data_IF_546529100735
#
_entry.id   IF_546529100735
#
_cell.length_a   1.000
_cell.length_b   1.000
_cell.length_c   1.000
_cell.angle_alpha   90.00
_cell.angle_beta   90.00
_cell.angle_gamma   90.00
#
_symmetry.space_group_name_H-M   'P 1'
#
loop_
_entity.id
_entity.type
_entity.pdbx_description
1 polymer ?
#
# COMPACT_ATOMS: atom_id res chain seq x y z
N UNK A 1 -8.25 18.11 -2.10
CA UNK A 1 -7.34 17.45 -2.38
C UNK A 1 -6.56 16.56 -0.76
N UNK A 2 -6.15 15.62 -0.94
CA UNK A 2 -5.48 14.87 0.05
C UNK A 2 -4.08 15.40 0.02
N UNK A 3 -3.93 16.24 1.21
CA UNK A 3 -2.31 16.28 1.74
C UNK A 3 -1.70 15.08 2.37
N UNK A 4 -0.97 14.38 1.50
CA UNK A 4 -0.33 13.36 1.80
C UNK A 4 1.54 14.06 1.97
N UNK A 5 2.02 13.63 2.73
CA UNK A 5 3.11 14.29 3.52
C UNK A 5 4.20 13.25 2.65
N UNK A 6 5.17 14.42 1.84
CA UNK A 6 5.97 13.62 1.37
C UNK A 6 7.67 13.68 1.45
N UNK A 7 7.64 14.17 2.87
CA UNK A 7 8.40 14.17 2.99
C UNK A 7 9.73 12.96 3.31
N UNK A 8 10.92 12.83 2.97
CA UNK A 8 11.45 11.47 3.36
C UNK A 8 11.98 10.93 4.23
N UNK A 9 12.32 9.94 4.71
CA UNK A 9 12.50 8.96 6.13
C UNK A 9 13.99 9.47 6.53
N UNK A 10 13.93 9.86 7.72
CA UNK A 10 15.66 9.97 8.27
C UNK A 10 15.99 9.02 8.34
N UNK A 11 17.30 8.82 8.45
CA UNK A 11 18.16 7.58 8.80
C UNK A 11 17.99 7.04 10.25
N UNK A 12 17.73 7.53 11.15
CA UNK A 12 17.72 7.03 12.09
C UNK A 12 16.04 6.68 12.03
N UNK A 13 14.87 7.44 11.84
CA UNK A 13 13.55 6.39 11.77
C UNK A 13 13.78 5.27 10.80
N UNK A 14 14.22 5.39 9.59
CA UNK A 14 14.75 3.87 8.90
C UNK A 14 15.14 2.82 9.89
N UNK A 15 16.33 3.05 10.59
CA UNK A 15 16.65 2.04 11.35
C UNK A 15 15.26 1.61 12.50
N UNK A 16 14.39 2.48 13.04
CA UNK A 16 13.40 2.43 13.87
C UNK A 16 12.29 1.17 12.87
N UNK A 17 11.70 1.77 11.42
CA UNK A 17 11.21 1.55 10.72
C UNK A 17 11.87 -0.28 10.16
N UNK A 18 12.69 -0.18 9.83
CA UNK A 18 13.36 -1.83 9.77
C UNK A 18 13.12 -2.67 10.76
N UNK A 19 13.50 -2.42 11.86
CA UNK A 19 13.33 -3.00 13.40
C UNK A 19 11.92 -3.05 13.61
N UNK A 20 10.93 -2.35 13.04
CA UNK A 20 9.45 -2.55 13.16
C UNK A 20 9.26 -3.92 12.42
N UNK A 21 9.48 -3.34 11.23
CA UNK A 21 9.18 -4.39 9.97
C UNK A 21 9.85 -6.01 10.60
N UNK A 22 11.01 -6.21 10.78
CA UNK A 22 11.24 -7.76 11.22
C UNK A 22 10.39 -7.58 12.87
N UNK A 23 10.02 -6.95 13.96
CA UNK A 23 9.61 -7.13 15.00
C UNK A 23 8.36 -8.15 14.62
N UNK A 24 7.62 -7.21 13.35
CA UNK A 24 6.21 -7.78 12.94
C UNK A 24 6.43 -9.20 11.96
N UNK A 25 7.40 -9.02 11.28
CA UNK A 25 7.78 -10.34 10.83
C UNK A 25 7.64 -11.84 11.25
N UNK A 26 8.53 -11.39 12.96
CA UNK A 26 9.09 -12.52 13.59
C UNK A 26 7.50 -13.17 14.65
N UNK A 27 6.19 -12.06 14.36
CA UNK A 27 5.31 -12.82 15.15
C UNK A 27 4.57 -13.92 14.74
N UNK A 28 4.59 -14.30 12.99
CA UNK A 28 3.85 -15.47 12.57
C UNK A 28 5.26 -16.51 11.84
N UNK A 29 5.20 -17.91 12.02
CA UNK A 29 5.95 -19.09 11.48
C UNK A 29 5.86 -18.10 10.21
N UNK A 30 7.04 -18.41 9.37
CA UNK A 30 7.36 -18.12 8.18
C UNK A 30 7.55 -16.58 8.02
N UNK A 31 7.01 -15.96 8.56
CA UNK A 31 7.06 -14.38 8.24
C UNK A 31 5.69 -13.73 7.49
N UNK A 32 5.24 -11.94 7.90
CA UNK A 32 4.18 -11.85 6.95
C UNK A 32 4.47 -11.69 5.45
N UNK A 33 3.16 -13.19 4.89
CA UNK A 33 3.43 -13.31 3.57
C UNK A 33 3.03 -12.04 2.44
N UNK A 34 1.91 -11.33 2.82
CA UNK A 34 1.26 -10.35 2.19
C UNK A 34 1.18 -9.20 2.90
N UNK A 35 2.63 -8.43 2.62
CA UNK A 35 2.37 -7.10 2.87
C UNK A 35 1.92 -6.21 1.55
N UNK A 36 1.13 -5.09 2.36
CA UNK A 36 0.56 -4.02 0.97
C UNK A 36 1.78 -3.02 1.07
N UNK A 37 2.45 -2.74 2.14
CA UNK A 37 3.56 -1.67 2.12
C UNK A 37 4.46 -2.38 2.93
N UNK A 38 5.75 -2.02 2.90
CA UNK A 38 6.66 -2.83 3.34
C UNK A 38 8.08 -2.49 2.39
N UNK A 39 8.42 -0.66 1.85
CA UNK A 39 9.13 0.11 1.95
C UNK A 39 9.25 1.41 2.53
N UNK A 40 10.49 2.36 2.52
CA UNK A 40 10.57 3.85 2.84
C UNK A 40 10.40 4.85 2.74
N UNK A 41 9.99 4.82 1.24
CA UNK A 41 9.53 5.49 0.36
C UNK A 41 8.08 6.49 0.07
N UNK A 42 8.14 7.82 0.22
CA UNK A 42 6.74 8.29 0.06
C UNK A 42 5.90 8.29 -0.73
N UNK A 43 5.01 8.34 -1.05
CA UNK A 43 3.80 8.97 0.25
C UNK A 43 3.52 8.18 1.28
N UNK A 44 3.58 8.98 2.29
CA UNK A 44 3.50 7.79 3.71
C UNK A 44 1.71 8.54 4.40
N UNK A 45 0.71 7.68 4.30
CA UNK A 45 -0.71 7.52 5.17
C UNK A 45 -0.34 6.57 6.40
N UNK A 46 0.60 5.55 5.75
CA UNK A 46 0.84 4.71 7.08
C UNK A 46 2.87 3.85 6.88
N UNK A 47 3.27 3.56 7.54
CA UNK A 47 4.82 3.14 7.75
C UNK A 47 4.90 2.05 7.30
N UNK A 48 3.32 0.93 7.93
CA UNK A 48 3.88 -0.57 7.36
C UNK A 48 2.28 -0.89 6.82
N UNK A 49 1.93 -1.96 6.57
CA UNK A 49 0.58 -2.18 6.14
C UNK A 49 0.69 -3.66 5.55
N UNK A 50 -0.01 -4.78 5.94
CA UNK A 50 -0.26 -5.63 5.44
C UNK A 50 -2.00 -6.54 5.94
N UNK A 51 -1.82 -7.76 5.28
CA UNK A 51 -2.97 -8.38 5.59
C UNK A 51 -2.80 -10.11 6.48
N UNK A 52 -3.54 -9.96 7.44
CA UNK A 52 -4.04 -11.74 7.74
C UNK A 52 -5.30 -12.02 8.21
N UNK A 53 -5.20 -12.98 7.21
CA UNK A 53 -6.71 -13.59 7.26
C UNK A 53 -7.51 -12.76 6.24
N UNK A 54 -8.56 -12.00 6.61
CA UNK A 54 -9.37 -11.47 5.63
C UNK A 54 -9.42 -10.01 6.31
N UNK A 55 -8.32 -9.38 7.49
CA UNK A 55 -8.08 -8.23 8.28
C UNK A 55 -6.93 -7.16 7.43
N UNK A 56 -6.79 -6.32 7.20
CA UNK A 56 -5.95 -5.13 7.28
C UNK A 56 -5.41 -4.32 8.04
N UNK A 57 -4.04 -4.02 8.24
CA UNK A 57 -3.84 -3.35 9.29
C UNK A 57 -2.85 -2.21 8.92
N UNK A 58 -2.96 -1.03 9.11
CA UNK A 58 -1.84 -0.15 9.06
C UNK A 58 -1.49 0.56 10.07
N UNK A 59 -0.11 0.35 9.94
CA UNK A 59 0.75 0.66 11.35
C UNK A 59 1.58 1.90 10.74
N UNK A 60 1.02 2.83 12.04
CA UNK A 60 2.44 3.83 12.47
C UNK A 60 3.06 3.56 13.26
N UNK A 61 4.54 3.94 13.09
CA UNK A 61 5.74 3.36 14.12
C UNK A 61 5.85 4.76 15.19
N UNK A 62 5.87 4.84 16.02
CA UNK A 62 6.05 5.96 16.98
C UNK A 62 7.65 5.71 18.04
N UNK A 63 8.35 6.51 18.01
CA UNK A 63 9.44 6.44 19.52
C UNK A 63 8.36 6.78 20.54
N UNK A 64 8.58 6.21 21.61
CA UNK A 64 8.11 6.19 22.79
C UNK A 64 8.61 7.62 23.55
N UNK A 65 9.77 7.52 23.30
CA UNK A 65 10.66 8.72 23.87
C UNK A 65 10.22 10.47 23.14
N UNK A 66 9.61 10.23 21.73
CA UNK A 66 9.36 11.47 21.13
C UNK A 66 10.75 12.03 20.34
N UNK A 67 11.99 11.55 20.57
CA UNK A 67 13.14 12.00 20.01
C UNK A 67 13.12 11.56 18.42
N UNK A 68 12.65 10.52 17.91
CA UNK A 68 12.94 10.39 16.24
C UNK A 68 11.23 10.22 15.69
N UNK A 69 11.06 11.39 15.04
CA UNK A 69 10.11 11.31 13.85
C UNK A 69 10.01 11.13 12.77
N UNK A 70 8.90 10.43 12.49
CA UNK A 70 8.42 9.86 11.12
C UNK A 70 7.52 10.76 10.71
N UNK A 71 7.92 10.31 9.05
CA UNK A 71 7.04 11.31 8.57
C UNK A 71 5.48 11.13 8.75
N UNK A 72 4.87 11.30 8.04
CA UNK A 72 2.78 11.25 7.97
C UNK A 72 2.30 11.74 9.36
N UNK A 73 0.95 10.92 9.18
CA UNK A 73 -0.04 11.46 10.62
C UNK A 73 -0.43 10.42 11.02
N UNK A 74 -1.24 10.30 12.51
CA UNK A 74 -1.99 10.17 12.59
C UNK A 74 -3.66 9.83 11.78
N UNK A 75 -4.16 10.75 11.20
CA UNK A 75 -4.88 11.24 10.39
C UNK A 75 -4.89 10.32 9.23
N UNK A 76 -3.67 10.17 8.64
CA UNK A 76 -3.47 9.61 7.21
C UNK A 76 -3.80 8.22 8.15
N UNK A 77 -3.42 7.31 8.85
CA UNK A 77 -3.51 5.81 8.83
C UNK A 77 -4.60 5.48 9.45
N UNK A 78 -6.12 6.78 9.61
CA UNK A 78 -6.85 6.87 10.26
C UNK A 78 -7.95 6.80 8.58
N UNK A 79 -7.11 7.53 7.95
CA UNK A 79 -8.69 7.58 6.82
C UNK A 79 -8.01 6.23 5.82
N UNK A 80 -6.73 5.62 5.38
CA UNK A 80 -6.45 4.45 5.09
C UNK A 80 -7.55 3.34 5.65
N UNK A 81 -7.34 3.01 6.68
CA UNK A 81 -8.35 2.29 7.81
C UNK A 81 -9.68 2.25 7.17
N UNK A 82 -9.88 3.72 7.55
CA UNK A 82 -11.46 3.74 7.32
C UNK A 82 -12.08 3.14 6.15
N UNK A 83 -11.37 3.98 4.75
CA UNK A 83 -11.52 3.45 3.22
C UNK A 83 -11.34 1.99 3.06
N UNK A 84 -11.00 1.37 4.11
CA UNK A 84 -9.84 0.46 3.81
C UNK A 84 -10.73 -0.68 4.81
N UNK A 85 -11.62 -0.52 5.28
CA UNK A 85 -12.41 -1.35 6.38
C UNK A 85 -11.52 -1.93 7.56
N UNK A 86 -10.26 -1.13 7.72
CA UNK A 86 -9.19 -2.06 7.71
C UNK A 86 -8.71 -1.76 9.45
N UNK A 87 -7.41 -1.79 9.81
CA UNK A 87 -7.40 -1.50 11.05
C UNK A 87 -6.39 -0.46 11.66
N UNK A 88 -6.79 0.74 11.77
CA UNK A 88 -5.39 1.80 12.26
C UNK A 88 -4.84 1.22 13.02
N UNK A 89 -3.08 1.43 13.65
CA UNK A 89 -2.41 0.73 14.30
C UNK A 89 -1.30 1.54 15.19
N UNK A 90 -1.04 1.79 16.14
CA UNK A 90 0.73 2.31 16.21
C UNK A 90 1.01 0.89 16.91
N UNK A 91 2.26 1.07 16.44
CA UNK A 91 3.18 0.22 16.93
C UNK A 91 4.69 1.18 18.03
N UNK A 92 4.16 0.92 18.79
CA UNK A 92 5.88 2.31 20.08
C UNK A 92 6.60 1.50 20.09
N UNK A 93 8.21 1.56 19.21
CA UNK A 93 9.46 1.59 19.76
C UNK A 93 9.83 2.37 20.55
N UNK A 94 11.10 1.40 21.45
CA UNK A 94 11.94 1.73 22.34
C UNK A 94 13.49 1.83 21.61
N UNK A 95 14.45 2.76 22.05
CA UNK A 95 15.64 2.84 21.46
C UNK A 95 15.99 2.46 22.80
N UNK A 96 17.05 1.15 22.78
CA UNK A 96 17.92 0.77 23.81
C UNK A 96 19.06 1.71 23.52
N UNK A 97 19.70 2.15 24.71
CA UNK A 97 20.78 3.54 24.73
C UNK A 97 21.94 3.03 24.52
N UNK A 98 22.05 1.42 24.97
CA UNK A 98 23.71 0.57 25.24
C UNK A 98 24.14 0.24 23.88
N UNK A 99 23.11 -0.31 22.88
CA UNK A 99 23.49 -1.01 21.79
C UNK A 99 22.52 -0.03 20.59
N UNK A 100 22.09 1.29 20.66
CA UNK A 100 21.13 1.98 19.79
C UNK A 100 20.33 1.25 18.80
N UNK A 101 20.09 0.11 19.68
CA UNK A 101 19.28 -0.70 18.61
C UNK A 101 17.37 -0.61 18.94
N UNK A 102 16.46 -0.64 18.25
CA UNK A 102 15.14 -0.57 18.44
C UNK A 102 14.76 -1.43 18.48
N UNK A 103 13.35 -1.87 19.39
CA UNK A 103 12.72 -2.98 19.64
C UNK A 103 10.78 -2.46 19.72
N UNK A 104 10.40 -3.21 19.85
CA UNK A 104 8.39 -2.93 20.18
C UNK A 104 8.46 -2.97 22.05
N UNK A 105 7.99 -1.62 22.05
CA UNK A 105 7.97 -1.29 23.61
C UNK A 105 7.21 -2.74 24.69
N UNK A 106 6.38 -2.93 23.86
CA UNK A 106 5.26 -3.64 24.30
C UNK A 106 5.72 -5.42 23.89
N UNK A 107 5.14 -6.21 24.69
CA UNK A 107 5.56 -7.89 23.94
C UNK A 107 4.02 -7.88 22.76
N UNK A 108 4.63 -9.00 22.29
CA UNK A 108 4.03 -10.05 21.35
C UNK A 108 4.09 -9.22 19.84
N UNK A 109 2.71 -8.94 19.59
CA UNK A 109 2.74 -7.84 18.04
C UNK A 109 3.31 -6.66 18.58
N UNK A 110 2.64 -6.34 19.90
CA UNK A 110 3.09 -4.86 20.27
C UNK A 110 2.37 -3.82 19.77
N UNK A 111 1.36 -4.13 18.67
CA UNK A 111 0.57 -2.88 18.01
C UNK A 111 -0.97 -2.71 19.06
N UNK A 112 -0.90 -1.22 19.24
CA UNK A 112 -2.11 -0.92 20.12
C UNK A 112 -3.13 -0.26 18.90
N UNK A 113 -4.72 -0.38 19.25
CA UNK A 113 -5.31 0.71 18.40
C UNK A 113 -5.47 1.86 18.29
N UNK A 114 -5.21 2.70 17.36
CA UNK A 114 -4.98 4.03 17.05
C UNK A 114 -6.02 4.57 17.55
N UNK A 115 -6.76 4.45 17.48
CA UNK A 115 -8.13 5.54 18.35
C UNK A 115 -8.30 4.97 19.82
N UNK A 116 -7.91 3.88 20.46
CA UNK A 116 -8.75 3.49 22.12
C UNK A 116 -7.31 3.72 22.52
N UNK A 117 -5.81 3.03 22.12
CA UNK A 117 -4.70 3.05 22.41
C UNK A 117 -4.49 1.27 22.84
N UNK A 118 -5.50 0.70 23.25
CA UNK A 118 -5.98 -0.68 24.05
C UNK A 118 -4.83 -1.87 22.97
N UNK A 119 -4.56 -2.47 23.74
CA UNK A 119 -3.43 -3.95 22.56
C UNK A 119 -4.62 -4.39 21.62
N UNK A 120 -3.95 -4.73 20.40
CA UNK A 120 -4.44 -5.33 19.79
C UNK A 120 -3.33 -6.29 19.19
N UNK A 121 -4.69 -7.56 19.14
CA UNK A 121 -3.78 -8.52 18.59
C UNK A 121 -4.37 -9.00 17.52
N UNK A 122 -3.50 -8.84 16.07
CA UNK A 122 -4.09 -9.45 15.17
C UNK A 122 -5.08 -10.78 14.63
N UNK A 123 -4.49 -11.80 15.48
CA UNK A 123 -5.04 -13.30 15.03
C UNK A 123 -6.48 -13.04 15.66
N UNK A 124 -6.75 -12.39 16.80
CA UNK A 124 -8.27 -12.14 17.21
C UNK A 124 -8.99 -11.77 16.87
N UNK A 125 -8.89 -10.64 15.52
CA UNK A 125 -9.58 -10.36 14.22
C UNK A 125 -10.28 -11.17 13.22
N UNK A 126 -9.08 -11.78 13.00
CA UNK A 126 -9.40 -12.82 11.59
C UNK A 126 -10.89 -13.68 11.97
N UNK A 127 -11.37 -13.64 10.77
CA UNK A 127 -12.88 -14.20 11.15
C UNK A 127 -13.00 -14.88 9.23
N UNK A 128 -13.80 -16.02 9.05
CA UNK A 128 -13.77 -16.61 7.93
C UNK A 128 -15.30 -15.97 7.18
N UNK A 129 -15.72 -14.31 7.62
CA UNK A 129 -16.72 -13.22 7.14
C UNK A 129 -15.64 -13.32 5.74
N UNK A 130 -17.12 -13.44 4.41
CA UNK A 130 -15.92 -12.44 3.37
C UNK A 130 -16.11 -10.87 3.74
N UNK A 131 -15.33 -10.30 3.37
CA UNK A 131 -15.24 -8.65 3.60
C UNK A 131 -14.67 -8.14 2.10
N UNK A 132 -15.87 -7.51 1.25
CA UNK A 132 -15.51 -7.14 0.02
C UNK A 132 -14.11 -6.36 -0.09
N UNK A 133 -13.81 -6.49 -0.86
CA UNK A 133 -12.17 -5.60 -1.08
C UNK A 133 -12.90 -3.92 -1.75
N UNK A 134 -11.92 -3.36 -0.69
CA UNK A 134 -12.64 -1.22 -1.40
C UNK A 134 -11.91 -0.98 -2.55
N UNK A 135 -12.53 0.06 -2.83
CA UNK A 135 -11.91 0.56 -4.04
C UNK A 135 -10.30 1.15 -3.89
N UNK A 136 -9.85 1.38 -2.68
CA UNK A 136 -8.18 1.22 -1.97
C UNK A 136 -7.87 0.23 -2.62
N UNK A 137 -8.01 -0.99 -1.99
CA UNK A 137 -7.54 -2.37 -2.32
C UNK A 137 -7.11 -2.80 -3.44
N UNK A 138 -8.84 -2.60 -4.23
CA UNK A 138 -8.25 -3.25 -6.07
C UNK A 138 -7.40 -2.10 -6.63
N UNK A 139 -7.52 -0.99 -6.40
CA UNK A 139 -6.11 0.21 -6.85
C UNK A 139 -4.81 -0.41 -6.53
N UNK A 140 -4.23 -0.70 -5.59
CA UNK A 140 -3.53 -1.27 -4.64
C UNK A 140 -2.92 -2.51 -5.56
N UNK A 141 -3.50 -3.58 -5.50
CA UNK A 141 -3.62 -4.66 -6.38
C UNK A 141 -2.80 -4.73 -7.95
N UNK A 142 -3.78 -3.27 -8.48
CA UNK A 142 -3.42 -2.54 -9.58
C UNK A 142 -2.29 -2.46 -9.92
N UNK A 143 -1.62 -1.76 -9.10
CA UNK A 143 -0.63 -0.77 -8.72
C UNK A 143 0.75 -1.98 -8.52
N UNK A 144 0.37 -3.13 -7.44
CA UNK A 144 0.99 -4.19 -7.72
C UNK A 144 1.62 -4.98 -9.32
N UNK A 145 0.63 -5.65 -9.73
CA UNK A 145 0.61 -5.94 -11.03
C UNK A 145 1.62 -5.13 -12.09
N UNK A 146 1.07 -3.72 -12.25
CA UNK A 146 2.41 -3.02 -12.59
C UNK A 146 3.84 -2.51 -12.57
N UNK A 147 3.85 -3.03 -11.40
CA UNK A 147 5.01 -2.67 -10.59
C UNK A 147 6.13 -3.84 -11.25
N UNK A 148 5.02 -5.15 -10.82
CA UNK A 148 5.92 -6.75 -10.92
C UNK A 148 6.16 -6.71 -12.69
N UNK A 149 4.92 -6.46 -13.88
CA UNK A 149 5.10 -6.11 -15.01
C UNK A 149 6.61 -4.92 -15.15
N UNK A 150 6.88 -4.11 -14.89
CA UNK A 150 7.70 -3.21 -14.88
C UNK A 150 9.18 -3.86 -13.89
N UNK A 151 9.79 -4.53 -13.23
CA UNK A 151 10.49 -5.06 -12.66
C UNK A 151 10.46 -6.21 -12.94
N UNK A 152 9.97 -6.61 -14.00
CA UNK A 152 9.92 -8.21 -14.60
C UNK A 152 10.42 -8.10 -16.25
N UNK A 153 10.53 -6.20 -16.41
CA UNK A 153 10.95 -5.79 -17.63
C UNK A 153 12.67 -5.15 -17.37
N UNK A 154 13.29 -5.09 -16.70
CA UNK A 154 14.55 -5.12 -16.00
C UNK A 154 14.90 -3.47 -15.52
N UNK A 155 13.06 -2.92 -15.08
CA UNK A 155 13.75 -1.98 -15.20
C UNK A 155 13.57 -1.69 -13.45
N UNK A 156 14.50 0.33 -12.94
CA UNK A 156 14.31 0.08 -11.32
C UNK A 156 13.08 0.70 -10.76
N UNK A 157 12.44 0.26 -10.07
CA UNK A 157 11.11 0.95 -9.18
C UNK A 157 11.86 2.26 -8.40
N UNK A 158 11.22 3.19 -8.43
CA UNK A 158 11.66 4.55 -7.92
C UNK A 158 10.59 4.62 -6.30
N UNK A 159 9.10 4.58 -6.83
CA UNK A 159 8.23 5.16 -5.44
C UNK A 159 6.94 4.56 -6.01
N UNK A 160 6.41 4.35 -5.52
CA UNK A 160 4.70 4.17 -5.76
C UNK A 160 4.06 4.23 -4.93
N UNK A 161 2.61 4.58 -5.11
CA UNK A 161 1.17 4.81 -3.70
C UNK A 161 -0.01 4.00 -4.83
N UNK A 162 -1.11 3.59 -3.90
CA UNK A 162 -2.40 3.07 -3.95
C UNK A 162 -3.42 3.88 -4.25
N UNK A 163 -3.57 5.37 -3.65
CA UNK A 163 -4.50 6.30 -3.70
C UNK A 163 -4.69 6.48 -4.86
N UNK A 164 -6.53 5.87 -5.10
CA UNK A 164 -7.07 6.03 -6.27
C UNK A 164 -7.27 7.85 -7.13
N UNK A 165 -7.25 9.05 -5.76
CA UNK A 165 -7.67 10.29 -5.77
C UNK A 165 -6.01 11.08 -6.28
N UNK A 166 -4.72 10.29 -6.28
CA UNK A 166 -3.34 10.62 -6.19
C UNK A 166 -2.64 10.19 -7.54
N UNK A 167 -1.86 10.83 -8.31
CA UNK A 167 -1.25 10.96 -9.27
C UNK A 167 0.15 11.45 -9.49
N UNK A 168 1.05 10.72 -10.19
CA UNK A 168 0.89 9.33 -10.89
C UNK A 168 1.08 8.30 -9.36
N UNK A 169 0.44 6.54 -9.83
CA UNK A 169 0.77 5.67 -9.01
C UNK A 169 2.22 5.14 -8.86
N UNK A 170 3.02 5.22 -9.74
CA UNK A 170 4.41 4.99 -9.83
C UNK A 170 5.69 5.48 -10.47
N UNK A 171 6.60 5.46 -9.77
CA UNK A 171 7.63 6.28 -10.53
C UNK A 171 9.12 5.25 -10.23
N UNK A 172 9.77 5.23 -11.81
CA UNK A 172 10.85 4.11 -12.33
C UNK A 172 11.34 4.65 -13.03
N UNK A 173 12.77 4.16 -13.24
CA UNK A 173 13.92 4.03 -14.16
C UNK A 173 13.75 4.37 -15.60
N UNK A 174 13.61 4.73 -16.47
CA UNK A 174 13.11 4.13 -17.79
C UNK A 174 14.52 3.83 -18.22
N UNK A 175 14.13 3.63 -19.63
CA UNK A 175 15.37 3.42 -20.54
C UNK A 175 16.41 4.25 -20.47
N UNK A 176 16.03 5.32 -20.81
CA UNK A 176 16.89 6.78 -20.40
C UNK A 176 17.99 7.12 -19.41
N UNK A 177 17.21 6.13 -18.30
CA UNK A 177 18.21 6.24 -16.74
C UNK A 177 17.32 7.68 -16.20
N UNK A 178 16.65 8.20 -17.05
CA UNK A 178 15.06 9.27 -16.41
C UNK A 178 14.37 8.45 -15.72
N UNK A 179 14.00 9.18 -14.70
CA UNK A 179 12.66 9.27 -14.12
C UNK A 179 11.44 9.06 -15.18
N UNK A 180 10.66 7.90 -14.95
CA UNK A 180 9.28 7.99 -15.77
C UNK A 180 8.32 7.60 -14.94
N UNK A 181 7.22 8.22 -15.05
CA UNK A 181 6.06 7.50 -14.14
C UNK A 181 4.31 6.87 -15.06
N UNK A 182 3.85 6.50 -14.09
CA UNK A 182 2.91 5.61 -14.74
C UNK A 182 1.58 5.77 -13.67
N UNK A 183 0.51 6.62 -14.77
CA UNK A 183 -0.80 6.50 -14.15
C UNK A 183 -1.24 5.06 -14.36
N UNK A 184 -2.09 4.47 -12.88
CA UNK A 184 -2.93 3.30 -12.49
C UNK A 184 -3.95 3.21 -13.01
N UNK A 185 -5.40 2.99 -13.50
CA UNK A 185 -6.72 2.50 -13.20
C UNK A 185 -7.13 1.31 -13.37
N UNK A 186 -7.64 1.35 -12.20
CA UNK A 186 -8.70 -0.01 -12.68
C UNK A 186 -10.19 -0.19 -13.08
N UNK A 187 -10.25 -1.12 -13.90
CA UNK A 187 -11.79 -1.61 -14.76
C UNK A 187 -12.48 -2.72 -13.80
N UNK A 188 -13.23 -2.90 -13.51
CA UNK A 188 -13.97 -4.21 -13.13
C UNK A 188 -14.88 -4.75 -13.90
N UNK A 189 -15.11 -5.74 -13.93
CA UNK A 189 -16.09 -6.96 -15.15
C UNK A 189 -17.35 -6.20 -15.03
N UNK A 190 -18.13 -5.83 -16.03
CA UNK A 190 -17.63 -6.15 -17.47
C UNK A 190 -17.11 -5.38 -18.12
N UNK A 191 -16.48 -3.89 -17.62
CA UNK A 191 -15.52 -3.09 -18.32
C UNK A 191 -14.32 -4.18 -18.28
N UNK A 192 -13.68 -4.20 -19.28
CA UNK A 192 -12.67 -4.88 -19.92
C UNK A 192 -10.93 -3.86 -19.64
N UNK A 193 -11.27 -2.57 -19.65
CA UNK A 193 -10.55 -1.44 -19.94
C UNK A 193 -10.90 -0.15 -18.93
N UNK A 194 -9.94 0.38 -18.51
CA UNK A 194 -10.27 1.97 -17.60
C UNK A 194 -9.85 2.60 -18.63
N UNK A 195 -10.70 4.07 -18.44
CA UNK A 195 -10.39 5.25 -19.27
C UNK A 195 -9.22 6.00 -18.36
N UNK A 196 -8.17 6.90 -19.49
CA UNK A 196 -7.64 7.88 -19.02
C UNK A 196 -8.16 9.04 -18.07
N UNK A 197 -7.13 9.59 -17.13
CA UNK A 197 -7.49 11.01 -16.52
C UNK A 197 -7.52 11.90 -17.66
N UNK A 198 -8.98 12.47 -17.45
CA UNK A 198 -9.17 13.57 -18.72
C UNK A 198 -8.64 14.47 -17.98
N UNK A 199 -7.44 14.91 -17.00
CA UNK A 199 -6.53 15.74 -16.62
C UNK A 199 -5.29 15.59 -17.21
N UNK A 200 -5.04 14.62 -17.80
CA UNK A 200 -3.81 14.30 -18.42
C UNK A 200 -2.30 15.24 -18.35
N UNK A 201 -2.96 16.15 -19.01
CA UNK A 201 -1.77 17.75 -19.31
C UNK A 201 -1.10 18.06 -17.77
N UNK A 202 -2.46 18.33 -16.53
CA UNK A 202 -1.78 18.83 -15.84
C UNK A 202 -1.39 18.21 -14.57
N UNK A 203 -1.93 16.69 -14.83
CA UNK A 203 -0.86 16.13 -14.40
C UNK A 203 0.65 15.81 -14.76
N UNK A 204 1.10 15.65 -16.09
CA UNK A 204 2.23 15.91 -16.94
C UNK A 204 2.79 16.96 -16.60
N UNK A 205 2.27 18.08 -16.16
CA UNK A 205 2.57 19.39 -15.65
C UNK A 205 3.54 19.39 -14.57
N UNK A 206 2.63 18.94 -13.80
CA UNK A 206 3.21 18.80 -12.45
C UNK A 206 4.68 17.14 -11.84
N UNK A 207 4.33 16.45 -12.81
CA UNK A 207 5.39 15.61 -13.28
C UNK A 207 6.42 15.66 -13.19
N UNK A 208 6.73 17.42 -14.41
CA UNK A 208 7.55 17.43 -15.25
C UNK A 208 9.04 17.94 -14.46
N UNK A 209 8.86 18.74 -13.68
CA UNK A 209 10.12 18.63 -12.36
C UNK A 209 10.92 17.58 -12.23
N UNK A 210 10.03 16.27 -12.30
CA UNK A 210 11.33 14.71 -11.70
C UNK A 210 11.44 13.88 -13.11
N UNK A 211 10.06 13.58 -13.88
CA UNK A 211 10.07 12.97 -15.34
C UNK A 211 9.26 13.58 -16.22
N UNK A 212 9.70 13.52 -17.45
CA UNK A 212 8.78 14.05 -18.89
C UNK A 212 8.56 12.96 -19.26
N UNK A 213 8.07 12.04 -19.07
CA UNK A 213 7.68 10.55 -19.54
C UNK A 213 6.75 9.77 -18.87
N UNK A 214 5.43 10.00 -19.24
CA UNK A 214 4.28 9.37 -18.47
C UNK A 214 3.74 8.35 -19.17
N UNK A 215 3.13 7.42 -18.49
CA UNK A 215 2.51 5.95 -19.03
C UNK A 215 0.90 6.24 -18.51
N UNK A 216 -0.18 4.94 -19.42
CA UNK A 216 -0.95 5.09 -19.05
C UNK A 216 -1.26 3.38 -18.69
N UNK A 217 -1.54 2.69 -17.51
CA UNK A 217 -1.42 1.47 -17.13
C UNK A 217 -3.19 1.16 -17.01
N UNK A 218 -4.18 0.42 -17.88
CA UNK A 218 -5.41 -0.17 -17.26
C UNK A 218 -5.18 -1.35 -17.04
N UNK A 219 -5.64 -1.78 -16.00
CA UNK A 219 -6.06 -3.09 -14.95
C UNK A 219 -7.34 -3.58 -15.31
N UNK A 220 -7.74 -4.33 -15.61
CA UNK A 220 -9.18 -5.12 -15.52
C UNK A 220 -9.04 -5.92 -14.73
N UNK A 221 -10.32 -6.24 -14.14
CA UNK A 221 -9.73 -7.61 -12.65
C UNK A 221 -11.54 -7.93 -12.31
N UNK A 222 -11.14 -9.07 -12.15
CA UNK A 222 -12.88 -10.05 -12.28
C UNK A 222 -12.29 -11.08 -10.66
N UNK A 223 -13.21 -11.29 -10.07
CA UNK A 223 -13.70 -12.39 -9.32
C UNK A 223 -13.00 -13.95 -10.10
N UNK A 224 -11.95 -14.50 -9.74
CA UNK A 224 -12.19 -15.96 -10.01
C UNK A 224 -13.25 -16.67 -9.91
N UNK A 225 -14.16 -16.32 -9.65
CA UNK A 225 -15.39 -17.41 -8.90
C UNK A 225 -16.56 -16.78 -10.24
N UNK A 226 -16.21 -15.51 -11.29
CA UNK A 226 -17.48 -15.32 -12.05
C UNK A 226 -17.10 -16.70 -12.91
N UNK A 227 -18.34 -16.86 -13.59
CA UNK A 227 -18.75 -17.54 -14.42
C UNK A 227 -18.91 -17.87 -16.25
N UNK A 228 -18.83 -16.28 -16.13
CA UNK A 228 -18.81 -16.06 -17.19
C UNK A 228 -19.88 -16.55 -18.28
N UNK A 229 -20.97 -16.77 -18.12
CA UNK A 229 -22.44 -17.15 -18.35
C UNK A 229 -22.91 -16.38 -19.64
N UNK A 230 -23.30 -15.31 -19.66
CA UNK A 230 -23.54 -14.20 -20.90
C UNK A 230 -22.60 -12.95 -20.33
N UNK A 231 -22.67 -12.15 -21.71
CA UNK A 231 -22.51 -10.88 -21.04
C UNK A 231 -22.97 -9.94 -20.57
N UNK A 232 -24.18 -10.13 -20.31
CA UNK A 232 -24.98 -9.18 -19.83
C UNK A 232 -24.97 -9.74 -17.46
N UNK A 233 -24.19 -10.47 -17.39
CA UNK A 233 -24.21 -10.85 -15.98
C UNK A 233 -23.37 -10.12 -15.09
N UNK A 234 -23.70 -9.69 -14.09
CA UNK A 234 -23.63 -8.60 -13.09
C UNK A 234 -22.15 -9.40 -12.63
N UNK A 235 -21.29 -8.86 -12.33
CA UNK A 235 -20.18 -8.97 -11.55
C UNK A 235 -19.90 -9.57 -10.47
N UNK A 236 -19.73 -10.67 -9.88
CA UNK A 236 -19.28 -11.20 -8.50
C UNK A 236 -18.49 -10.37 -7.69
N UNK A 237 -18.83 -9.62 -6.30
CA UNK A 237 -17.54 -8.91 -5.84
C UNK A 237 -16.24 -9.66 -5.75
N UNK A 238 -15.34 -8.76 -5.85
CA UNK A 238 -13.79 -9.19 -5.04
C UNK A 238 -13.76 -9.20 -3.34
N UNK A 239 -13.68 -10.55 -3.33
CA UNK A 239 -13.57 -10.86 -1.78
C UNK A 239 -11.90 -11.27 -1.38
N UNK A 240 -11.34 -10.08 -0.32
CA UNK A 240 -10.32 -10.55 0.17
C UNK A 240 -9.69 -11.89 0.91
N UNK A 241 -8.96 -12.25 -0.09
CA UNK A 241 -8.23 -13.39 0.20
C UNK A 241 -8.62 -14.42 -1.03
N UNK A 242 -9.25 -14.09 -1.81
CA UNK A 242 -9.69 -15.05 -2.95
C UNK A 242 -9.16 -15.00 -4.00
N UNK A 243 -9.22 -15.42 -5.07
CA UNK A 243 -8.31 -15.41 -6.09
C UNK A 243 -9.30 -13.90 -7.15
N UNK A 244 -8.94 -13.88 -8.09
CA UNK A 244 -9.11 -13.42 -9.27
C UNK A 244 -8.37 -12.82 -10.37
N UNK A 245 -8.74 -12.99 -11.63
CA UNK A 245 -8.70 -12.69 -12.99
C UNK A 245 -7.89 -11.51 -13.38
N UNK A 246 -6.61 -11.11 -13.54
CA UNK A 246 -6.52 -9.96 -14.27
C UNK A 246 -6.16 -9.91 -15.83
N UNK A 247 -6.77 -8.51 -16.16
CA UNK A 247 -6.27 -8.84 -17.81
C UNK A 247 -5.60 -7.20 -17.78
N UNK A 248 -4.29 -6.89 -18.05
CA UNK A 248 -3.52 -6.04 -18.32
C UNK A 248 -2.08 -6.69 -19.62
N UNK A 249 -2.23 -5.59 -20.45
CA UNK A 249 -1.79 -5.70 -21.44
C UNK A 249 -0.39 -4.83 -21.98
N UNK A 250 0.22 -4.47 -20.61
CA UNK A 250 1.24 -3.43 -20.99
C UNK A 250 1.10 -1.83 -20.54
N UNK A 251 2.06 -0.45 -20.64
CA UNK A 251 2.20 0.51 -20.66
C UNK A 251 2.00 0.73 -22.00
N UNK A 252 0.67 1.79 -21.58
CA UNK A 252 0.48 2.70 -23.16
C UNK A 252 0.57 4.40 -22.98
#
# INVERSE_FOLDING_TARGET
MYEIESGSMSEEFLSCWTAAGNHLSRQVEGGIQSWLRAHPYPPFLEHLSFRLGNQLFFVRIEDVEGKVIGPGSLRGIKLVAKETNGRACTLPMKRNLINQNWAADRPGWGLLDAETGDPLNPIDLVSAMNIEMSTWEVQDMAVQVVRDYIGGQGFQLMSWQANPAVDPSIWFLGKSRNPEWVIVRTAKYPANRAERPGNWNEIAQACARLGTVGHFASVAIVSAAQPFRSRVEAPLPLWRGHGMHVNFSGLE
#
